data_IF_655064748297
#
_entry.id   IF_655064748297
#
_cell.length_a   1.000
_cell.length_b   1.000
_cell.length_c   1.000
_cell.angle_alpha   90.00
_cell.angle_beta   90.00
_cell.angle_gamma   90.00
#
_symmetry.space_group_name_H-M   'P 1'
#
loop_
_entity.id
_entity.type
_entity.pdbx_description
1 polymer ?
#
# COMPACT_ATOMS: atom_id res chain seq x y z
N UNK A 1 56.65 13.93 -40.97
CA UNK A 1 56.12 14.55 -39.92
C UNK A 1 54.54 13.63 -40.58
N UNK A 2 54.53 11.88 -39.81
CA UNK A 2 53.76 11.29 -39.95
C UNK A 2 53.81 10.47 -38.85
N UNK A 3 53.23 11.05 -37.91
CA UNK A 3 53.37 9.71 -36.37
C UNK A 3 52.72 10.83 -35.23
N UNK A 4 51.71 11.79 -35.34
CA UNK A 4 50.61 12.24 -34.59
C UNK A 4 49.48 12.34 -34.78
N UNK A 5 49.03 12.16 -36.18
CA UNK A 5 47.68 11.74 -36.38
C UNK A 5 46.69 10.85 -36.24
N UNK A 6 47.70 9.18 -35.67
CA UNK A 6 47.30 7.74 -35.59
C UNK A 6 46.77 7.51 -34.33
N UNK A 7 47.03 8.68 -33.21
CA UNK A 7 46.81 8.51 -31.78
C UNK A 7 45.42 9.07 -31.71
N UNK A 8 45.20 10.15 -32.11
CA UNK A 8 43.84 10.44 -31.54
C UNK A 8 42.55 9.89 -32.34
N UNK A 9 42.82 9.01 -33.24
CA UNK A 9 41.71 8.56 -33.77
C UNK A 9 41.47 7.36 -32.95
N UNK A 10 41.97 6.21 -31.79
CA UNK A 10 41.86 5.89 -31.14
C UNK A 10 41.26 5.93 -29.90
N UNK A 11 41.21 7.36 -29.63
CA UNK A 11 40.76 7.46 -28.59
C UNK A 11 38.62 7.97 -28.31
N UNK A 12 38.28 7.83 -29.24
CA UNK A 12 36.68 8.22 -30.03
C UNK A 12 35.77 7.22 -30.47
N UNK A 13 36.56 5.68 -29.74
CA UNK A 13 35.61 4.42 -30.20
C UNK A 13 35.61 3.57 -28.70
N UNK A 14 35.34 4.54 -27.65
CA UNK A 14 34.28 3.89 -26.50
C UNK A 14 32.88 4.92 -26.84
N UNK A 15 32.78 4.37 -28.09
CA UNK A 15 30.97 4.73 -27.47
C UNK A 15 30.77 3.58 -26.83
N UNK A 16 31.00 4.00 -25.53
CA UNK A 16 29.78 3.71 -24.77
C UNK A 16 28.68 2.91 -25.08
N UNK A 17 28.39 1.70 -24.79
CA UNK A 17 26.98 0.57 -25.36
C UNK A 17 26.37 1.11 -23.64
N UNK A 18 25.74 2.63 -23.96
CA UNK A 18 24.89 2.92 -24.10
C UNK A 18 24.00 1.95 -23.82
N UNK A 19 23.32 1.29 -22.04
CA UNK A 19 22.09 0.83 -21.83
C UNK A 19 21.49 1.72 -23.00
N UNK A 20 20.41 0.25 -23.43
CA UNK A 20 19.08 0.72 -23.80
C UNK A 20 18.17 0.49 -23.28
N UNK A 21 18.26 1.67 -22.32
CA UNK A 21 17.70 2.39 -21.20
C UNK A 21 16.04 2.79 -21.23
N UNK A 22 14.80 2.13 -20.65
CA UNK A 22 13.93 2.40 -21.59
C UNK A 22 13.60 3.79 -21.04
N UNK A 23 13.53 4.62 -22.65
CA UNK A 23 13.48 6.27 -22.55
C UNK A 23 11.80 6.13 -22.24
N UNK A 24 11.88 6.79 -21.30
CA UNK A 24 9.85 7.45 -20.17
C UNK A 24 9.63 8.86 -21.10
N UNK A 25 9.07 8.90 -22.56
CA UNK A 25 8.53 10.55 -22.59
C UNK A 25 7.38 10.88 -21.58
N UNK A 26 7.58 12.57 -21.37
CA UNK A 26 6.48 13.40 -20.82
C UNK A 26 6.57 14.57 -20.95
N UNK A 27 5.45 14.64 -20.71
CA UNK A 27 5.05 16.49 -21.46
C UNK A 27 4.40 17.24 -20.36
N UNK A 28 4.52 18.38 -20.13
CA UNK A 28 3.93 19.30 -19.01
C UNK A 28 2.93 19.76 -19.74
N UNK A 29 2.31 20.51 -19.66
CA UNK A 29 1.10 21.18 -19.48
C UNK A 29 1.86 22.64 -19.14
N UNK A 30 1.45 23.64 -20.53
CA UNK A 30 1.25 24.91 -20.13
C UNK A 30 1.02 26.01 -19.02
N UNK A 31 -0.09 25.21 -18.78
CA UNK A 31 -1.31 25.76 -17.69
C UNK A 31 -0.85 25.24 -15.84
N UNK A 32 0.19 24.31 -15.69
CA UNK A 32 0.78 23.86 -14.36
C UNK A 32 0.89 24.58 -13.74
N UNK A 33 0.70 24.87 -12.59
CA UNK A 33 1.38 24.99 -11.16
C UNK A 33 2.73 24.96 -11.23
N UNK A 34 3.62 25.36 -10.87
CA UNK A 34 5.12 25.25 -10.68
C UNK A 34 5.20 24.19 -9.78
N UNK A 35 4.69 24.34 -8.65
CA UNK A 35 4.62 22.90 -7.61
C UNK A 35 4.13 21.42 -7.99
N UNK A 36 3.16 21.59 -8.82
CA UNK A 36 2.76 20.32 -9.44
C UNK A 36 3.92 19.83 -10.03
N UNK A 37 4.61 20.90 -11.20
CA UNK A 37 5.82 20.39 -11.81
C UNK A 37 6.87 19.76 -11.16
N UNK A 38 7.34 20.63 -9.88
CA UNK A 38 8.39 20.46 -9.28
C UNK A 38 8.20 18.94 -9.06
N UNK A 39 6.64 18.78 -8.18
CA UNK A 39 6.74 17.32 -7.38
C UNK A 39 6.81 16.46 -8.69
N UNK A 40 6.81 16.14 -9.71
CA UNK A 40 6.83 15.34 -11.01
C UNK A 40 8.35 15.33 -11.27
N UNK A 41 9.06 16.19 -11.09
CA UNK A 41 10.33 16.41 -11.44
C UNK A 41 11.40 15.53 -10.39
N UNK A 42 11.16 15.76 -9.08
CA UNK A 42 11.64 15.40 -7.95
C UNK A 42 11.49 13.88 -7.84
N UNK A 43 10.32 13.41 -8.20
CA UNK A 43 9.99 11.90 -8.51
C UNK A 43 10.39 11.58 -9.19
N UNK A 44 10.28 12.00 -10.62
CA UNK A 44 11.39 11.45 -11.71
C UNK A 44 13.01 11.28 -11.66
N UNK A 45 13.85 11.58 -10.78
CA UNK A 45 14.67 12.12 -10.48
C UNK A 45 15.01 10.98 -9.47
N UNK A 46 14.43 11.06 -8.52
CA UNK A 46 14.36 9.54 -7.26
C UNK A 46 14.03 8.64 -8.55
N UNK A 47 13.53 8.31 -9.42
CA UNK A 47 12.89 7.40 -9.81
C UNK A 47 13.86 6.93 -11.18
N UNK A 48 14.59 8.22 -11.47
CA UNK A 48 15.85 7.79 -12.59
C UNK A 48 17.15 7.20 -11.60
N UNK A 49 17.22 7.16 -10.36
CA UNK A 49 18.16 7.06 -9.62
C UNK A 49 18.51 5.46 -9.17
N UNK A 50 17.52 4.97 -8.97
CA UNK A 50 16.81 4.34 -8.14
C UNK A 50 16.32 3.10 -9.31
N UNK A 51 16.43 3.76 -10.53
CA UNK A 51 15.65 2.80 -11.63
C UNK A 51 16.73 2.42 -12.63
N UNK A 52 16.33 1.72 -13.70
CA UNK A 52 16.88 1.55 -15.00
C UNK A 52 16.35 2.88 -16.04
N UNK A 53 15.33 3.11 -15.71
CA UNK A 53 14.75 4.30 -16.33
C UNK A 53 15.25 5.99 -16.73
N UNK A 54 14.80 5.99 -17.85
CA UNK A 54 15.10 7.26 -18.76
C UNK A 54 14.46 8.76 -18.76
N UNK A 55 13.74 9.44 -18.05
CA UNK A 55 12.42 10.27 -18.44
C UNK A 55 13.00 11.45 -19.38
N UNK A 56 12.06 11.50 -20.43
CA UNK A 56 13.02 12.46 -21.16
C UNK A 56 11.56 13.29 -21.76
N UNK A 57 11.86 14.54 -20.95
CA UNK A 57 10.80 15.70 -21.36
C UNK A 57 10.95 16.00 -23.03
N UNK A 58 9.35 15.71 -23.29
CA UNK A 58 9.24 16.03 -24.94
C UNK A 58 8.61 17.30 -25.01
N UNK A 59 9.00 18.23 -26.34
CA UNK A 59 8.14 19.05 -26.68
C UNK A 59 6.85 19.07 -27.27
N UNK A 60 6.08 17.78 -27.30
CA UNK A 60 4.92 17.62 -27.83
C UNK A 60 4.44 16.93 -27.15
N UNK A 61 3.59 16.60 -27.15
CA UNK A 61 2.16 15.75 -25.81
C UNK A 61 2.31 14.06 -26.50
N UNK A 62 2.28 14.28 -27.90
CA UNK A 62 2.36 12.61 -28.24
C UNK A 62 3.22 11.78 -28.10
N UNK A 63 2.51 10.69 -27.90
CA UNK A 63 3.41 9.44 -27.53
C UNK A 63 4.23 9.98 -25.66
N UNK A 64 3.35 10.19 -24.73
CA UNK A 64 4.27 10.98 -23.88
C UNK A 64 2.84 11.00 -22.90
N UNK A 65 3.50 10.74 -21.28
CA UNK A 65 2.34 10.98 -20.46
C UNK A 65 2.53 12.12 -20.16
N UNK A 66 1.36 12.56 -20.31
CA UNK A 66 0.50 14.15 -19.94
C UNK A 66 0.63 14.10 -18.52
N UNK A 67 1.15 15.17 -17.78
CA UNK A 67 0.74 15.70 -16.49
C UNK A 67 0.15 16.95 -16.62
N UNK A 68 -1.13 16.95 -16.23
CA UNK A 68 -1.80 18.12 -15.65
C UNK A 68 -2.71 18.59 -14.44
N UNK A 69 -2.68 19.72 -14.25
CA UNK A 69 -3.21 20.63 -13.00
C UNK A 69 -4.47 20.46 -13.84
N UNK A 70 -5.48 19.79 -12.42
CA UNK A 70 -6.67 19.75 -12.98
C UNK A 70 -7.30 19.36 -10.98
N UNK A 71 -7.11 20.13 -10.56
CA UNK A 71 -7.50 19.92 -8.97
C UNK A 71 -8.01 18.51 -8.27
N UNK A 72 -7.72 17.69 -9.26
CA UNK A 72 -8.03 15.85 -8.66
C UNK A 72 -6.32 15.49 -9.44
N UNK A 73 -6.70 14.26 -8.51
CA UNK A 73 -5.48 13.28 -8.52
C UNK A 73 -6.07 12.34 -9.44
N UNK A 74 -5.72 12.04 -10.71
CA UNK A 74 -5.74 10.20 -11.65
C UNK A 74 -5.41 10.34 -12.74
N UNK A 75 -5.60 9.15 -13.17
CA UNK A 75 -4.61 8.33 -14.18
C UNK A 75 -5.76 8.01 -15.23
N UNK A 76 -5.63 8.70 -16.13
CA UNK A 76 -6.52 7.85 -17.85
C UNK A 76 -5.65 7.46 -18.21
N UNK A 77 -5.68 6.27 -18.72
CA UNK A 77 -5.07 5.11 -19.49
C UNK A 77 -5.43 5.50 -20.72
N UNK A 78 -6.42 6.22 -21.29
CA UNK A 78 -6.88 5.73 -22.86
C UNK A 78 -6.18 7.25 -23.54
N UNK A 79 -5.68 8.06 -22.84
CA UNK A 79 -5.15 9.37 -23.80
C UNK A 79 -3.71 9.69 -22.54
N UNK A 80 -3.19 8.36 -21.57
CA UNK A 80 -1.90 8.78 -21.14
C UNK A 80 -1.57 10.49 -20.38
N UNK A 81 -2.54 10.29 -19.70
CA UNK A 81 -3.14 11.44 -19.09
C UNK A 81 -2.93 11.69 -17.21
N UNK A 82 -1.91 12.03 -16.93
CA UNK A 82 -2.16 12.22 -15.74
C UNK A 82 -2.93 13.47 -15.13
N UNK A 83 -3.53 13.39 -14.10
CA UNK A 83 -4.30 14.77 -13.48
C UNK A 83 -3.58 14.80 -11.95
N UNK A 84 -3.44 16.49 -11.94
CA UNK A 84 -3.09 16.45 -10.47
C UNK A 84 -3.81 17.56 -9.85
N UNK A 85 -3.60 18.07 -8.23
CA UNK A 85 -3.87 19.38 -7.99
C UNK A 85 -3.04 19.32 -6.50
N UNK A 86 -2.65 20.45 -6.35
CA UNK A 86 -2.24 21.11 -5.55
C UNK A 86 -2.50 20.57 -3.81
N UNK A 87 -3.33 20.20 -3.75
CA UNK A 87 -4.22 18.87 -2.50
C UNK A 87 -3.62 17.78 -2.28
N UNK A 88 -3.19 17.08 -3.25
CA UNK A 88 -2.71 15.92 -3.29
C UNK A 88 -0.94 15.83 -3.80
N UNK A 89 -0.57 16.76 -4.03
CA UNK A 89 1.32 16.65 -4.32
C UNK A 89 1.79 16.73 -3.39
N UNK A 90 2.82 15.64 -2.89
CA UNK A 90 3.63 15.42 -1.73
C UNK A 90 4.77 14.13 -2.41
N UNK A 91 5.95 14.00 -2.07
CA UNK A 91 6.63 13.25 -2.47
C UNK A 91 6.11 11.29 -2.90
N UNK A 92 5.50 11.38 -2.34
CA UNK A 92 5.15 9.64 -1.76
C UNK A 92 4.25 9.53 -3.56
N UNK A 93 3.14 10.52 -3.18
CA UNK A 93 1.95 10.57 -4.36
C UNK A 93 2.46 10.65 -5.73
N UNK A 94 3.72 11.44 -5.71
CA UNK A 94 4.11 11.93 -7.12
C UNK A 94 4.92 10.71 -7.72
N UNK A 95 5.77 9.83 -6.71
CA UNK A 95 6.07 9.06 -7.06
C UNK A 95 5.14 7.93 -7.78
N UNK A 96 4.10 7.62 -6.77
CA UNK A 96 2.85 6.95 -7.01
C UNK A 96 2.07 6.90 -8.49
N UNK A 97 1.79 8.11 -8.67
CA UNK A 97 0.96 8.17 -9.87
C UNK A 97 1.72 7.85 -11.11
N UNK A 98 2.90 8.17 -11.02
CA UNK A 98 4.21 8.03 -12.31
C UNK A 98 3.93 6.59 -12.22
N UNK A 99 4.31 5.60 -11.14
CA UNK A 99 4.27 3.91 -10.84
C UNK A 99 3.16 3.71 -11.46
N UNK A 100 2.06 4.02 -11.10
CA UNK A 100 0.85 3.86 -11.91
C UNK A 100 0.63 4.04 -13.39
N UNK A 101 0.61 5.19 -13.89
CA UNK A 101 0.70 5.24 -15.28
C UNK A 101 1.85 4.49 -16.28
N UNK A 102 2.63 4.01 -15.61
CA UNK A 102 3.44 3.06 -16.11
C UNK A 102 3.45 1.87 -16.09
N UNK A 103 2.69 1.84 -14.44
CA UNK A 103 2.13 -0.35 -14.33
C UNK A 103 1.22 -0.32 -15.21
N UNK A 104 0.08 0.60 -14.95
CA UNK A 104 -1.35 0.23 -15.03
C UNK A 104 -2.25 -0.58 -13.81
N UNK A 105 -1.00 -0.20 -12.93
CA UNK A 105 -1.27 -1.25 -11.93
C UNK A 105 -2.04 -0.27 -10.84
N UNK A 106 -2.24 -0.81 -9.10
CA UNK A 106 -2.61 0.46 -8.24
C UNK A 106 -1.01 0.54 -7.49
N UNK A 107 -1.40 1.56 -7.11
CA UNK A 107 0.05 2.16 -5.99
C UNK A 107 0.51 1.12 -5.40
N UNK A 108 1.83 1.37 -5.50
CA UNK A 108 2.24 0.54 -4.34
C UNK A 108 3.41 0.52 -3.70
N UNK A 109 3.69 -0.03 -2.27
CA UNK A 109 4.25 1.23 -1.71
C UNK A 109 5.97 1.17 -1.89
N UNK A 110 6.57 0.17 -2.53
CA UNK A 110 7.53 0.58 -2.90
C UNK A 110 8.12 0.64 -4.56
N UNK A 111 7.80 1.74 -5.06
CA UNK A 111 7.46 2.03 -6.59
C UNK A 111 8.74 1.75 -7.09
N UNK A 112 10.34 2.38 -7.43
CA UNK A 112 11.12 1.74 -7.77
C UNK A 112 11.29 0.32 -8.49
N UNK A 113 10.76 -0.53 -6.74
CA UNK A 113 11.38 -1.76 -7.17
C UNK A 113 9.92 -2.74 -7.98
N UNK A 114 9.22 -2.37 -8.11
CA UNK A 114 7.89 -2.38 -9.16
C UNK A 114 8.46 -2.09 -10.52
N UNK A 115 8.91 -0.87 -10.64
CA UNK A 115 9.63 -0.49 -11.65
C UNK A 115 10.69 -1.32 -12.40
N UNK A 116 11.36 -1.57 -11.06
CA UNK A 116 12.49 -2.54 -11.81
C UNK A 116 12.50 -4.07 -12.14
N UNK A 117 11.38 -4.45 -11.66
CA UNK A 117 10.28 -5.72 -12.57
C UNK A 117 9.75 -5.53 -13.16
N UNK A 118 9.12 -4.71 -14.00
CA UNK A 118 8.23 -4.17 -15.11
C UNK A 118 9.02 -4.41 -15.84
N UNK A 119 10.36 -3.35 -16.04
CA UNK A 119 11.16 -3.19 -16.72
C UNK A 119 12.23 -3.06 -17.02
N UNK A 120 12.49 -5.04 -15.96
CA UNK A 120 13.71 -5.77 -16.14
C UNK A 120 14.91 -4.69 -15.30
N UNK A 121 15.16 -4.38 -15.11
CA UNK A 121 16.38 -3.08 -14.20
C UNK A 121 17.37 -3.85 -13.55
N UNK A 122 18.29 -4.85 -14.21
CA UNK A 122 18.95 -5.73 -13.80
C UNK A 122 20.62 -5.38 -12.67
N UNK A 123 20.35 -3.77 -13.13
CA UNK A 123 21.89 -3.36 -12.50
C UNK A 123 21.04 -2.70 -11.01
N UNK A 124 19.77 -2.79 -10.52
CA UNK A 124 19.08 -2.41 -9.41
C UNK A 124 18.51 -3.75 -9.03
N UNK A 125 18.36 -3.14 -7.53
CA UNK A 125 17.25 -4.31 -6.37
C UNK A 125 15.76 -4.22 -7.20
N UNK A 126 15.59 -5.51 -7.53
CA UNK A 126 14.22 -6.61 -8.01
C UNK A 126 13.73 -7.36 -6.84
N UNK A 127 14.34 -7.46 -5.87
CA UNK A 127 13.96 -7.85 -4.72
C UNK A 127 12.75 -7.11 -4.13
N UNK A 128 11.30 -7.77 -3.95
CA UNK A 128 10.54 -7.21 -2.28
C UNK A 128 10.71 -7.73 -1.48
N UNK A 129 10.95 -6.78 -0.12
CA UNK A 129 10.94 -7.60 0.96
C UNK A 129 9.24 -7.43 1.50
N UNK A 130 8.85 -8.31 2.27
CA UNK A 130 7.21 -8.84 2.65
C UNK A 130 7.17 -8.11 3.81
N UNK A 131 6.02 -7.93 4.44
CA UNK A 131 5.74 -8.06 6.12
C UNK A 131 6.43 -6.95 6.66
N UNK A 132 6.80 -6.24 6.18
CA UNK A 132 7.90 -4.44 6.56
C UNK A 132 8.88 -4.74 6.34
N UNK A 133 9.70 -5.31 5.70
CA UNK A 133 11.16 -5.60 5.78
C UNK A 133 11.74 -4.42 4.89
N UNK A 134 13.06 -4.04 5.01
CA UNK A 134 13.88 -3.51 4.34
C UNK A 134 14.46 -3.50 3.58
N UNK A 135 15.12 -2.97 2.41
CA UNK A 135 15.79 -3.42 1.30
C UNK A 135 17.33 -2.61 2.24
N UNK A 136 18.19 -3.54 2.18
CA UNK A 136 19.83 -3.00 2.41
C UNK A 136 20.88 -2.45 1.19
N UNK A 137 21.63 -1.71 1.45
CA UNK A 137 22.38 -1.35 0.00
C UNK A 137 23.30 -2.45 -0.93
N UNK A 138 23.19 -3.52 -0.35
CA UNK A 138 23.52 -4.99 -0.94
C UNK A 138 22.26 -5.72 -1.71
N UNK A 139 21.37 -5.26 -1.48
CA UNK A 139 20.02 -5.46 -2.38
C UNK A 139 19.48 -7.19 -1.57
N UNK A 140 19.87 -7.01 -0.11
CA UNK A 140 19.18 -7.95 0.61
C UNK A 140 18.10 -7.58 1.42
N UNK A 141 17.05 -7.95 1.89
CA UNK A 141 16.21 -7.72 3.24
C UNK A 141 16.58 -8.13 4.67
N UNK A 142 16.58 -6.75 4.83
CA UNK A 142 16.50 -6.66 6.20
C UNK A 142 15.36 -7.32 7.24
N UNK A 143 14.81 -7.76 7.67
CA UNK A 143 13.19 -8.63 8.36
C UNK A 143 13.20 -7.75 9.77
N UNK A 144 11.91 -7.18 9.84
CA UNK A 144 11.39 -6.89 10.67
C UNK A 144 11.16 -8.04 11.83
N UNK A 145 10.80 -7.40 13.26
CA UNK A 145 10.73 -8.50 14.38
C UNK A 145 9.24 -9.18 13.93
N UNK A 146 9.74 -10.20 14.56
CA UNK A 146 8.47 -11.85 14.26
C UNK A 146 8.82 -12.11 12.65
N UNK A 147 9.96 -11.93 11.86
CA UNK A 147 10.22 -12.49 10.48
C UNK A 147 11.72 -12.81 10.34
N UNK A 148 11.71 -13.96 9.17
CA UNK A 148 12.70 -14.42 8.72
C UNK A 148 12.61 -14.53 7.50
N UNK A 149 13.66 -15.28 6.66
CA UNK A 149 13.93 -15.50 4.87
C UNK A 149 14.34 -14.69 4.27
N UNK A 150 14.40 -15.07 3.05
CA UNK A 150 15.24 -14.28 2.20
C UNK A 150 14.55 -12.75 2.07
N UNK A 151 13.51 -12.64 1.93
CA UNK A 151 12.17 -11.95 1.33
C UNK A 151 11.60 -11.39 2.81
N UNK A 152 11.91 -12.42 4.02
CA UNK A 152 11.36 -11.81 5.24
C UNK A 152 10.04 -12.41 5.26
N UNK A 153 9.26 -13.60 4.35
CA UNK A 153 8.27 -14.15 4.41
C UNK A 153 7.78 -15.09 5.20
N UNK A 154 9.00 -15.17 6.09
CA UNK A 154 8.81 -16.26 6.92
C UNK A 154 8.38 -16.00 8.47
N UNK A 155 7.96 -16.56 8.92
CA UNK A 155 7.66 -16.54 10.70
C UNK A 155 8.86 -17.54 11.12
N UNK A 156 9.56 -16.09 12.51
CA UNK A 156 10.70 -16.10 12.70
C UNK A 156 10.75 -17.58 14.10
N UNK A 157 9.66 -17.80 14.68
CA UNK A 157 8.68 -18.36 15.57
C UNK A 157 8.19 -20.04 15.30
N UNK A 158 8.04 -20.20 13.94
CA UNK A 158 7.30 -21.36 13.38
C UNK A 158 7.67 -22.64 14.35
N UNK A 159 8.88 -22.86 14.52
CA UNK A 159 9.34 -24.00 14.77
C UNK A 159 9.20 -24.17 16.74
N UNK A 160 8.62 -22.81 16.99
CA UNK A 160 7.82 -22.86 19.24
C UNK A 160 6.83 -23.04 19.14
N UNK A 161 6.19 -22.93 18.09
CA UNK A 161 4.41 -22.72 18.00
C UNK A 161 4.18 -24.29 18.85
N UNK A 162 3.45 -23.63 19.82
CA UNK A 162 2.63 -24.91 20.82
C UNK A 162 1.09 -24.79 20.86
N UNK A 163 0.48 -24.24 19.66
CA UNK A 163 -0.47 -24.60 19.25
C UNK A 163 -1.10 -24.40 17.93
N UNK A 164 -1.86 -25.59 17.21
CA UNK A 164 -2.38 -25.59 16.09
C UNK A 164 -2.67 -24.37 14.95
N UNK A 165 -3.44 -23.64 15.74
CA UNK A 165 -3.92 -22.85 15.03
C UNK A 165 -2.47 -21.60 14.39
N UNK A 166 -1.56 -21.49 14.85
CA UNK A 166 -0.64 -20.71 15.15
C UNK A 166 -0.51 -20.75 13.56
N UNK A 167 0.47 -19.79 12.60
CA UNK A 167 1.18 -19.84 11.22
C UNK A 167 0.39 -18.45 10.53
N UNK A 168 0.82 -18.71 9.29
CA UNK A 168 0.09 -17.63 8.32
C UNK A 168 -1.36 -18.17 7.54
N UNK A 169 -1.80 -17.05 8.01
CA UNK A 169 -3.63 -16.74 6.80
C UNK A 169 -3.17 -15.93 5.62
N UNK A 170 -3.11 -16.80 4.53
CA UNK A 170 -3.63 -16.31 3.45
C UNK A 170 -4.72 -16.04 3.35
N UNK A 171 -5.85 -15.02 3.45
CA UNK A 171 -7.28 -15.24 3.30
C UNK A 171 -7.53 -14.11 2.55
N UNK A 172 -8.04 -14.47 1.31
CA UNK A 172 -8.95 -13.27 0.86
C UNK A 172 -10.10 -12.38 1.60
N UNK A 173 -11.14 -12.92 2.59
CA UNK A 173 -12.24 -12.96 3.70
C UNK A 173 -11.97 -12.68 4.61
N UNK A 174 -13.09 -12.42 5.22
CA UNK A 174 -12.77 -11.94 6.59
C UNK A 174 -13.23 -13.34 7.39
N UNK A 175 -12.46 -13.41 8.63
CA UNK A 175 -11.76 -14.54 9.58
C UNK A 175 -11.76 -13.96 10.94
N UNK A 176 -11.46 -15.02 12.21
CA UNK A 176 -11.16 -14.89 13.33
C UNK A 176 -10.15 -15.74 13.61
N UNK A 177 -9.13 -15.09 14.27
CA UNK A 177 -7.85 -15.77 15.37
C UNK A 177 -8.00 -16.00 16.42
N UNK A 178 -8.09 -16.75 16.70
CA UNK A 178 -7.85 -17.63 18.29
C UNK A 178 -7.29 -18.49 18.39
N UNK A 179 -6.36 -19.04 19.92
CA UNK A 179 -6.50 -20.14 19.94
C UNK A 179 -7.09 -21.27 19.98
N UNK A 180 -6.29 -22.98 19.31
CA UNK A 180 -7.02 -23.84 18.94
C UNK A 180 -7.86 -24.38 20.33
N UNK A 181 -7.95 -24.23 21.14
CA UNK A 181 -8.60 -24.24 22.72
C UNK A 181 -9.46 -23.50 22.64
N UNK A 182 -9.82 -22.03 22.02
CA UNK A 182 -11.11 -21.44 22.92
C UNK A 182 -12.41 -21.87 22.06
N UNK A 183 -13.19 -21.58 23.30
CA UNK A 183 -13.56 -20.62 23.81
C UNK A 183 -12.91 -21.29 25.37
N UNK A 184 -12.24 -22.20 25.41
CA UNK A 184 -11.96 -22.81 26.65
C UNK A 184 -10.38 -22.47 27.04
N UNK A 185 -9.51 -22.92 28.05
CA UNK A 185 -8.34 -22.49 28.59
C UNK A 185 -6.97 -22.93 27.77
N UNK A 186 -6.16 -22.37 27.37
CA UNK A 186 -4.83 -22.75 26.54
C UNK A 186 -3.67 -23.40 27.66
N UNK A 187 -2.96 -24.51 27.10
CA UNK A 187 -1.54 -24.42 27.93
C UNK A 187 -0.78 -23.89 28.66
N UNK A 188 -0.40 -23.57 29.69
CA UNK A 188 0.19 -22.82 30.04
C UNK A 188 1.27 -22.33 29.84
N UNK A 189 2.16 -22.88 28.77
CA UNK A 189 3.40 -22.59 28.15
C UNK A 189 2.44 -22.71 26.50
N UNK A 190 2.12 -21.15 26.10
CA UNK A 190 1.28 -21.52 24.96
C UNK A 190 2.56 -20.18 23.97
N UNK A 191 2.98 -20.64 22.96
CA UNK A 191 3.77 -19.91 21.76
C UNK A 191 3.05 -20.18 20.53
N UNK A 192 2.64 -18.38 20.31
CA UNK A 192 1.99 -18.61 18.83
C UNK A 192 2.45 -17.46 18.36
N UNK A 193 2.00 -17.51 16.93
CA UNK A 193 2.33 -16.50 15.80
C UNK A 193 1.20 -16.58 14.77
N UNK A 194 0.55 -15.58 14.60
CA UNK A 194 -0.65 -15.15 13.51
C UNK A 194 -0.02 -13.98 12.69
N UNK A 195 0.35 -14.27 10.93
CA UNK A 195 0.27 -13.63 10.12
C UNK A 195 -0.59 -13.63 9.21
N UNK A 196 -1.94 -12.25 9.28
CA UNK A 196 -3.03 -12.33 8.46
C UNK A 196 -2.30 -11.60 7.18
N UNK A 197 -2.32 -11.97 5.77
CA UNK A 197 -2.08 -11.86 4.34
C UNK A 197 -2.82 -11.45 3.57
N UNK A 198 -2.96 -10.22 3.44
CA UNK A 198 -4.49 -9.92 2.07
C UNK A 198 -3.03 -10.17 0.97
N UNK A 199 -3.84 -10.79 -0.19
CA UNK A 199 -3.15 -10.95 -1.91
C UNK A 199 -2.31 -9.72 -2.45
N UNK A 200 -3.82 -8.34 -2.20
CA UNK A 200 -3.18 -7.36 -2.83
C UNK A 200 -2.50 -6.47 -1.64
N UNK A 201 -1.47 -5.38 -2.38
CA UNK A 201 -0.70 -4.97 -1.73
C UNK A 201 -1.15 -3.64 -1.37
N UNK A 202 -2.25 -2.95 -2.27
CA UNK A 202 -2.90 -2.01 -1.52
C UNK A 202 -4.16 -2.58 -0.53
N UNK A 203 -4.39 -3.64 -0.03
CA UNK A 203 -5.13 -3.72 1.00
C UNK A 203 -5.00 -3.58 1.94
N UNK A 204 -5.59 -3.31 3.27
CA UNK A 204 -5.56 -3.48 4.54
C UNK A 204 -6.39 -4.44 5.47
N UNK A 205 -6.11 -4.93 6.77
CA UNK A 205 -6.72 -5.93 7.27
C UNK A 205 -7.14 -4.72 8.86
N UNK A 206 -8.77 -4.60 8.77
CA UNK A 206 -9.32 -4.30 9.54
C UNK A 206 -9.69 -5.21 10.66
N UNK A 207 -9.45 -5.13 11.97
CA UNK A 207 -9.18 -6.02 13.01
C UNK A 207 -9.96 -5.40 14.11
N UNK A 208 -10.49 -6.50 14.91
CA UNK A 208 -11.24 -6.24 16.22
C UNK A 208 -10.65 -6.56 17.62
N UNK A 209 -10.30 -6.44 18.63
CA UNK A 209 -10.02 -8.10 19.43
C UNK A 209 -11.57 -7.56 20.49
N UNK A 210 -12.06 -8.79 20.08
CA UNK A 210 -13.59 -8.88 20.54
C UNK A 210 -13.20 -9.85 21.93
N UNK A 211 -12.46 -10.70 22.58
CA UNK A 211 -12.08 -11.21 23.75
C UNK A 211 -10.40 -11.00 23.78
N UNK A 212 -10.03 -10.83 25.24
CA UNK A 212 -9.01 -10.41 25.70
C UNK A 212 -8.76 -11.62 27.00
N UNK A 213 -8.18 -12.45 27.18
CA UNK A 213 -7.75 -13.01 28.39
C UNK A 213 -6.67 -13.50 28.81
N UNK A 214 -5.71 -12.97 29.26
CA UNK A 214 -4.50 -12.80 29.66
C UNK A 214 -4.11 -13.13 31.36
N UNK A 215 -2.77 -13.50 31.54
CA UNK A 215 -2.06 -13.44 32.58
C UNK A 215 -2.14 -12.53 33.33
N UNK A 216 -3.19 -11.94 33.97
CA UNK A 216 -2.70 -10.51 35.03
C UNK A 216 -3.32 -10.62 36.85
N UNK A 217 -2.36 -11.56 36.85
CA UNK A 217 -2.56 -11.68 38.42
C UNK A 217 -1.34 -11.33 39.18
N UNK A 218 -0.91 -11.13 40.21
CA UNK A 218 -0.23 -10.20 41.31
C UNK A 218 0.38 -9.12 40.50
N UNK A 219 -0.27 -8.13 39.58
CA UNK A 219 0.73 -7.10 39.16
C UNK A 219 0.36 -6.19 40.07
N UNK A 220 1.43 -5.54 40.10
CA UNK A 220 1.58 -4.08 40.75
C UNK A 220 1.18 -2.54 39.73
N UNK A 221 0.99 -1.96 40.57
CA UNK A 221 0.54 -0.98 39.76
C UNK A 221 1.78 -0.26 38.87
N UNK A 222 1.65 -0.34 37.14
CA UNK A 222 2.70 -0.24 36.47
C UNK A 222 3.20 -1.24 36.05
N UNK A 223 2.69 -2.84 36.17
CA UNK A 223 3.69 -4.00 36.11
C UNK A 223 3.15 -4.58 34.70
N UNK A 224 3.58 -5.02 33.90
CA UNK A 224 3.73 -5.77 32.67
C UNK A 224 2.76 -7.05 32.61
N UNK A 225 1.71 -7.29 32.14
CA UNK A 225 1.03 -8.99 32.08
C UNK A 225 2.34 -9.98 32.08
N UNK A 226 1.37 -10.80 33.33
CA UNK A 226 2.72 -12.33 33.00
C UNK A 226 2.43 -13.03 31.60
N UNK A 227 1.38 -12.54 31.01
CA UNK A 227 1.57 -12.86 29.28
C UNK A 227 2.32 -11.90 28.51
N UNK A 228 2.73 -11.86 27.33
CA UNK A 228 3.06 -11.39 26.22
C UNK A 228 1.73 -11.06 25.16
N UNK A 229 1.20 -10.23 25.20
CA UNK A 229 0.38 -10.20 23.72
C UNK A 229 0.93 -8.81 22.78
N UNK A 230 1.27 -8.67 21.79
CA UNK A 230 1.76 -7.70 20.64
C UNK A 230 1.13 -8.22 19.45
N UNK A 231 0.97 -6.64 19.15
CA UNK A 231 0.33 -6.61 17.30
C UNK A 231 1.49 -5.62 16.61
N UNK A 232 1.95 -6.26 15.57
CA UNK A 232 2.56 -5.33 14.25
C UNK A 232 1.51 -5.21 13.30
N UNK A 233 1.72 -3.92 12.35
CA UNK A 233 1.67 -3.73 11.43
C UNK A 233 0.35 -2.88 11.97
N UNK A 234 0.40 -1.95 12.42
CA UNK A 234 -0.66 -1.03 13.18
C UNK A 234 -0.10 -0.05 14.06
N UNK A 235 0.16 1.23 13.22
CA UNK A 235 0.68 2.03 13.94
C UNK A 235 -0.21 3.01 15.18
N UNK A 236 -1.49 2.48 14.97
CA UNK A 236 -2.59 2.89 15.87
C UNK A 236 -2.49 2.00 17.12
N UNK A 237 -1.80 1.06 17.48
CA UNK A 237 -2.13 0.03 18.44
C UNK A 237 -0.70 0.22 19.59
N UNK A 238 -0.83 0.15 20.67
CA UNK A 238 0.68 0.82 20.94
C UNK A 238 1.10 -0.65 22.25
N UNK A 239 1.70 -1.48 21.47
CA UNK A 239 2.25 -2.09 22.26
C UNK A 239 3.50 -2.48 23.40
N UNK A 240 3.69 -3.27 24.22
CA UNK A 240 2.57 -4.50 24.22
C UNK A 240 0.93 -4.40 25.14
N UNK A 241 0.00 -5.31 24.35
CA UNK A 241 -0.96 -4.95 25.03
C UNK A 241 -1.65 -5.23 26.32
N UNK A 242 -1.70 -4.35 26.85
CA UNK A 242 -2.45 -4.30 28.72
C UNK A 242 -3.76 -5.66 28.77
N UNK A 243 -3.32 -6.26 30.08
CA UNK A 243 -4.21 -7.19 30.36
C UNK A 243 -5.09 -6.18 31.79
N UNK A 244 -4.94 -5.11 31.77
CA UNK A 244 -5.47 -4.43 33.50
C UNK A 244 -6.73 -3.53 32.31
N UNK A 245 -7.04 -2.57 33.12
CA UNK A 245 -8.11 -1.67 33.14
C UNK A 245 -7.81 -0.97 31.31
N UNK A 246 -6.65 -0.91 30.74
CA UNK A 246 -6.54 0.00 29.64
C UNK A 246 -6.58 -0.77 28.48
N UNK A 247 -6.28 -2.02 28.98
CA UNK A 247 -6.56 -3.36 28.21
C UNK A 247 -8.05 -3.64 27.85
N UNK A 248 -9.02 -3.36 28.80
CA UNK A 248 -10.33 -3.79 29.03
C UNK A 248 -10.69 -2.34 27.76
N UNK A 249 -10.27 -1.50 27.49
CA UNK A 249 -10.70 -0.04 26.90
C UNK A 249 -10.51 -0.40 25.24
N UNK A 250 -9.35 -1.66 24.83
CA UNK A 250 -9.02 -1.69 23.39
C UNK A 250 -10.03 -2.74 22.71
N UNK A 251 -11.19 -3.45 23.63
CA UNK A 251 -12.27 -4.56 23.37
C UNK A 251 -12.70 -3.64 22.80
N UNK A 252 -13.65 -4.43 21.48
CA UNK A 252 -14.23 -4.03 20.35
C UNK A 252 -13.91 -2.34 20.12
N UNK A 253 -13.08 -2.21 20.14
CA UNK A 253 -12.25 -1.35 19.09
C UNK A 253 -11.92 -1.61 17.28
N UNK A 254 -12.49 -0.99 16.83
CA UNK A 254 -11.98 -0.95 14.99
C UNK A 254 -10.28 -0.65 14.97
N UNK A 255 -9.31 -1.32 14.63
CA UNK A 255 -8.34 -1.10 14.24
C UNK A 255 -7.88 -1.21 12.90
N UNK A 256 -7.31 -0.44 12.46
CA UNK A 256 -6.92 -0.93 10.88
C UNK A 256 -5.53 -1.46 10.55
N UNK A 257 -4.68 -2.21 9.74
CA UNK A 257 -3.42 -2.28 9.66
C UNK A 257 -2.77 -1.34 8.79
N UNK A 258 -1.55 -0.71 8.26
CA UNK A 258 -0.76 0.30 7.73
C UNK A 258 -0.81 -0.49 6.41
N UNK A 259 -0.92 -1.38 6.15
CA UNK A 259 -0.54 -2.45 4.81
C UNK A 259 -1.26 -3.29 4.83
N UNK A 260 -1.10 -4.30 3.60
CA UNK A 260 -1.68 -5.78 3.58
C UNK A 260 -1.48 -6.81 4.50
N UNK A 261 -1.09 -6.76 5.38
CA UNK A 261 -0.69 -7.75 6.26
C UNK A 261 -0.60 -7.50 8.16
N UNK A 262 -0.82 -8.25 8.86
CA UNK A 262 -0.74 -7.87 10.31
C UNK A 262 -0.63 -9.01 11.07
N UNK A 263 0.67 -8.57 11.87
CA UNK A 263 1.03 -10.14 12.51
C UNK A 263 0.86 -9.86 14.05
N UNK A 264 0.49 -10.71 14.58
CA UNK A 264 0.08 -10.87 16.14
C UNK A 264 0.74 -11.80 16.84
N UNK A 265 1.56 -11.96 17.97
CA UNK A 265 1.94 -13.07 18.92
C UNK A 265 1.40 -13.21 20.17
N UNK A 266 1.35 -14.05 20.56
CA UNK A 266 1.34 -14.57 21.93
C UNK A 266 2.40 -15.34 22.59
N UNK A 267 2.49 -14.85 23.58
CA UNK A 267 3.11 -16.00 24.48
C UNK A 267 2.61 -15.90 26.40
N UNK A 268 2.32 -16.76 26.36
CA UNK A 268 1.68 -16.87 27.48
C UNK A 268 2.71 -17.72 28.57
N UNK A 269 2.49 -16.92 29.90
CA UNK A 269 3.37 -17.16 31.14
C UNK A 269 3.15 -18.65 31.48
N UNK A 270 4.09 -19.42 31.52
CA UNK A 270 4.08 -20.68 32.39
C UNK A 270 3.67 -21.29 33.56
N UNK A 271 4.09 -19.89 34.43
CA UNK A 271 4.10 -19.79 35.51
C UNK A 271 2.76 -18.99 36.54
N UNK A 272 1.74 -18.47 35.51
CA UNK A 272 0.34 -18.48 35.81
C UNK A 272 -0.22 -19.58 36.87
N UNK A 273 -1.01 -19.00 37.32
CA UNK A 273 -1.80 -19.30 38.61
C UNK A 273 -2.61 -20.43 37.98
N UNK A 274 -3.54 -19.51 37.16
CA UNK A 274 -4.60 -20.33 36.29
C UNK A 274 -3.94 -20.05 34.92
N UNK A 275 -5.25 -21.23 33.87
CA UNK A 275 -5.02 -20.83 32.77
C UNK A 275 -5.45 -19.68 31.82
N UNK A 276 -5.41 -18.90 30.79
CA UNK A 276 -5.86 -18.23 30.16
C UNK A 276 -6.46 -18.66 28.60
N UNK A 277 -7.79 -17.95 28.45
CA UNK A 277 -8.08 -18.27 26.90
C UNK A 277 -7.17 -17.99 25.88
N UNK A 278 -6.63 -16.49 26.47
CA UNK A 278 -5.63 -16.01 25.37
C UNK A 278 -6.40 -15.31 24.44
N UNK A 279 -6.67 -14.76 23.18
CA UNK A 279 -7.64 -13.44 22.47
C UNK A 279 -8.75 -14.23 21.71
N UNK A 280 -9.41 -13.41 21.45
CA UNK A 280 -10.09 -13.86 20.36
C UNK A 280 -10.60 -12.37 19.36
N UNK A 281 -9.77 -12.13 17.96
CA UNK A 281 -9.66 -11.51 17.61
C UNK A 281 -10.63 -11.79 15.90
N UNK A 282 -11.63 -10.44 15.42
CA UNK A 282 -12.04 -10.78 14.10
C UNK A 282 -11.74 -9.84 13.34
N UNK A 283 -10.89 -10.34 11.98
CA UNK A 283 -10.84 -9.42 10.67
C UNK A 283 -11.19 -9.33 9.65
N UNK A 284 -11.23 -8.63 8.99
CA UNK A 284 -11.45 -8.54 7.71
C UNK A 284 -10.33 -7.79 6.76
N UNK A 285 -10.24 -8.02 5.35
CA UNK A 285 -9.59 -7.58 4.25
C UNK A 285 -10.29 -6.45 3.86
N UNK A 286 -10.26 -5.60 3.41
CA UNK A 286 -10.70 -4.19 2.78
C UNK A 286 -9.52 -3.54 1.82
N UNK A 287 -10.17 -3.59 0.91
CA UNK A 287 -10.07 -2.91 -0.56
C UNK A 287 -9.91 -1.46 0.42
N UNK A 288 -8.58 -0.62 0.27
CA UNK A 288 -8.57 0.71 0.07
C UNK A 288 -8.51 1.34 -1.26
N UNK A 289 -9.06 2.54 -1.49
CA UNK A 289 -9.14 2.95 -3.22
C UNK A 289 -7.79 3.42 -3.41
N UNK A 290 -6.45 2.92 -2.80
CA UNK A 290 -5.23 3.81 -2.53
C UNK A 290 -5.13 4.67 -2.00
N UNK A 291 -4.31 5.54 -1.73
CA UNK A 291 -4.31 7.28 -1.27
C UNK A 291 -5.58 7.28 -2.03
N UNK A 292 -6.78 8.06 -1.16
CA UNK A 292 -8.19 8.47 -1.18
C UNK A 292 -7.97 9.48 -2.60
N UNK A 293 -7.38 9.79 -3.58
CA UNK A 293 -6.68 11.05 -4.54
C UNK A 293 -6.59 10.42 -5.53
N UNK A 294 -6.18 8.77 -5.79
CA UNK A 294 -5.73 8.64 -7.47
C UNK A 294 -6.94 8.01 -7.88
N UNK A 295 -8.09 8.55 -8.50
CA UNK A 295 -9.13 7.63 -9.43
C UNK A 295 -8.61 7.43 -10.50
N UNK A 296 -9.33 6.00 -11.06
CA UNK A 296 -9.43 6.09 -12.21
C UNK A 296 -10.51 5.85 -13.15
N UNK A 297 -10.42 6.31 -14.22
CA UNK A 297 -11.36 6.63 -15.31
C UNK A 297 -11.19 5.64 -16.71
N UNK A 298 -12.00 4.82 -16.65
CA UNK A 298 -11.46 3.77 -17.91
C UNK A 298 -13.05 4.47 -19.04
N UNK A 299 -13.12 4.92 -20.26
CA UNK A 299 -14.30 5.11 -20.85
C UNK A 299 -15.30 4.92 -20.92
N UNK A 300 -15.90 4.05 -19.61
CA UNK A 300 -17.31 3.44 -19.57
C UNK A 300 -18.06 4.16 -18.76
N UNK A 301 -18.21 5.40 -18.16
CA UNK A 301 -18.97 5.96 -17.67
C UNK A 301 -19.11 7.62 -17.96
N UNK A 302 -19.24 7.82 -19.01
CA UNK A 302 -20.60 8.88 -19.92
C UNK A 302 -21.85 8.48 -19.99
N UNK A 303 -22.38 8.09 -18.20
CA UNK A 303 -23.96 8.30 -18.51
C UNK A 303 -24.04 9.81 -18.21
N UNK A 304 -24.98 10.66 -18.73
CA UNK A 304 -25.59 11.60 -18.49
C UNK A 304 -26.61 11.66 -17.52
N UNK A 305 -26.12 12.12 -16.21
CA UNK A 305 -27.21 12.50 -15.37
C UNK A 305 -27.24 13.68 -15.40
N UNK A 306 -28.74 14.15 -16.87
CA UNK A 306 -29.30 15.52 -16.54
C UNK A 306 -30.78 15.15 -15.71
N UNK A 307 -30.30 15.13 -14.18
CA UNK A 307 -31.30 15.76 -13.60
C UNK A 307 -30.81 16.87 -12.63
N UNK A 308 -31.48 17.89 -12.46
CA UNK A 308 -32.86 18.06 -12.96
C UNK A 308 -32.73 19.80 -12.48
N UNK A 309 -33.77 20.63 -12.68
CA UNK A 309 -34.38 21.84 -12.49
C UNK A 309 -34.91 22.50 -14.01
N UNK A 310 -35.66 22.74 -14.43
CA UNK A 310 -36.88 23.61 -15.02
C UNK A 310 -38.04 23.24 -14.53
N UNK A 311 -38.63 24.30 -13.66
CA UNK A 311 -40.02 24.16 -12.93
C UNK A 311 -41.29 24.61 -13.44
N UNK A 312 -42.07 24.04 -13.18
CA UNK A 312 -43.91 23.35 -13.40
C UNK A 312 -43.98 25.13 -14.18
N UNK A 313 -43.91 25.37 -15.56
CA UNK A 313 -45.16 26.30 -16.14
C UNK A 313 -45.11 25.63 -17.03
N UNK A 314 -46.41 25.47 -17.72
CA UNK A 314 -47.16 25.18 -19.08
C UNK A 314 -47.30 23.81 -19.12
N UNK A 315 -48.69 23.58 -18.58
CA UNK A 315 -49.51 22.61 -18.81
C UNK A 315 -50.76 23.12 -18.60
N UNK A 316 -51.27 24.40 -19.04
CA UNK A 316 -52.46 25.19 -19.24
C UNK A 316 -52.83 25.51 -20.33
N UNK A 317 -52.76 25.29 -21.27
CA UNK A 317 -53.05 25.75 -22.68
C UNK A 317 -53.30 24.48 -24.10
N UNK A 318 -54.07 23.41 -23.76
CA UNK A 318 -54.24 22.39 -24.69
C UNK A 318 -55.66 22.07 -24.44
N UNK A 319 -56.49 22.94 -23.64
CA UNK A 319 -58.03 22.66 -23.62
C UNK A 319 -59.04 23.55 -24.15
N UNK A 320 -58.45 24.43 -25.05
CA UNK A 320 -59.50 25.42 -25.46
C UNK A 320 -59.07 25.85 -27.08
N UNK A 321 -59.00 24.44 -27.82
CA UNK A 321 -58.96 24.53 -28.93
C UNK A 321 -60.30 23.33 -29.91
N UNK A 322 -61.17 23.45 -28.75
CA UNK A 322 -62.15 22.67 -29.82
C UNK A 322 -63.63 22.84 -28.67
N UNK A 323 -64.25 24.02 -29.13
CA UNK A 323 -65.28 24.66 -29.43
C UNK A 323 -65.70 26.17 -30.30
N UNK A 324 -66.05 26.27 -30.50
CA UNK A 324 -66.48 27.45 -31.57
C UNK A 324 -65.28 27.46 -32.82
N UNK A 325 -65.39 27.15 -34.13
CA UNK A 325 -66.89 27.20 -34.87
C UNK A 325 -66.79 26.18 -36.19
N UNK A 326 -68.20 25.72 -36.75
CA UNK A 326 -68.41 25.15 -37.33
C UNK A 326 -68.39 23.21 -37.28
#
# INVERSE_FOLDING_TARGET
MLSINLLILIFSIFCISINDGRIIHYYFDEDNEERVNECIINAIDHLTEETCLQFVRSQVPKDSILFLDSGHCSWQETNNTVHLGVNCINDAMCSQIIARALTNDRPYPLVSRILNLKYNCTDKCTILCENGGSITGDCTCECGYGFTGDRCERLKGEALFTDTSCGIRDDDDDGTIALSSFPGNAPKQTYCQWLIKADEPWENIEFEIVELDLDNENLLPSQKCGDSFVIFGSSSVQNPIPCNSEGSAILGQKYRSDSNWLFIELRANAYSLRQHKGPLIKYNVVNEDGPNNIRTFSSEQVSTSTSTFIASFWTLLMTAIFRIAH
#
